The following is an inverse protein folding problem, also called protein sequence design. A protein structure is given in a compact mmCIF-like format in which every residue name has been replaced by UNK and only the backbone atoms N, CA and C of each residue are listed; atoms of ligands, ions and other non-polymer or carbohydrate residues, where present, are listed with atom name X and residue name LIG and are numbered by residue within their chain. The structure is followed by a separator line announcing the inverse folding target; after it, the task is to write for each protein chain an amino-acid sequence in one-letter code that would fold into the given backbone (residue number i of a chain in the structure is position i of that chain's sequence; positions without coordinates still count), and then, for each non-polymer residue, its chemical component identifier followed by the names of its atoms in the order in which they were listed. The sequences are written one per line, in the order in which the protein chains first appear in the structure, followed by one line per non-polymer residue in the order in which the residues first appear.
data_IF_739741839015
#
_entry.id   IF_739741839015
#
_cell.length_a   1.000
_cell.length_b   1.000
_cell.length_c   1.000
_cell.angle_alpha   90.00
_cell.angle_beta   90.00
_cell.angle_gamma   90.00
#
_symmetry.space_group_name_H-M   'P 1'
#
loop_
_entity.id
_entity.type
_entity.pdbx_description
1 polymer ?
#
# COMPACT_ATOMS: atom_id res chain seq x y z
N UNK A 1 -15.63 -25.86 -34.22
CA UNK A 1 -14.26 -25.09 -34.73
C UNK A 1 -13.55 -24.36 -33.71
N UNK A 2 -13.23 -25.56 -32.48
CA UNK A 2 -12.67 -24.96 -31.17
C UNK A 2 -11.14 -25.45 -30.77
N UNK A 3 -10.40 -25.02 -31.63
CA UNK A 3 -8.84 -25.34 -31.06
C UNK A 3 -8.14 -24.04 -31.54
N UNK A 4 -7.68 -23.58 -30.15
CA UNK A 4 -6.26 -22.43 -30.09
C UNK A 4 -6.80 -21.77 -28.90
N UNK A 5 -6.70 -22.36 -27.98
CA UNK A 5 -6.93 -21.68 -26.57
C UNK A 5 -5.88 -22.43 -25.49
N UNK A 6 -4.76 -23.21 -26.33
CA UNK A 6 -3.63 -23.87 -25.17
C UNK A 6 -2.92 -23.32 -25.75
N UNK A 7 -1.96 -22.35 -25.57
CA UNK A 7 -0.73 -21.89 -25.82
C UNK A 7 -0.52 -21.73 -24.12
N UNK A 8 -0.20 -22.67 -23.63
CA UNK A 8 0.63 -22.51 -22.34
C UNK A 8 1.34 -21.12 -22.34
N UNK A 9 1.00 -20.39 -22.14
CA UNK A 9 2.08 -19.14 -21.70
C UNK A 9 3.13 -19.54 -20.61
N UNK A 10 4.21 -19.78 -21.13
CA UNK A 10 5.16 -19.61 -20.36
C UNK A 10 5.38 -18.57 -19.94
N UNK A 11 4.73 -18.07 -18.29
CA UNK A 11 5.00 -16.98 -17.62
C UNK A 11 6.41 -16.72 -17.87
N UNK A 12 6.75 -15.43 -18.48
CA UNK A 12 7.93 -14.86 -18.39
C UNK A 12 8.24 -14.65 -17.12
N UNK A 13 8.93 -15.14 -16.51
CA UNK A 13 9.68 -15.09 -14.50
C UNK A 13 10.95 -13.83 -15.07
N UNK A 14 10.36 -12.77 -13.97
CA UNK A 14 11.81 -12.09 -13.72
C UNK A 14 12.91 -12.28 -13.28
N UNK A 15 13.99 -11.63 -13.81
CA UNK A 15 15.32 -11.95 -13.21
C UNK A 15 15.33 -12.34 -11.58
N UNK A 16 16.57 -13.60 -11.25
CA UNK A 16 17.32 -13.46 -9.92
C UNK A 16 17.49 -12.74 -8.95
N UNK A 17 18.07 -12.03 -9.93
CA UNK A 17 18.45 -10.82 -8.99
C UNK A 17 17.35 -9.63 -8.65
N UNK A 18 15.84 -9.22 -9.59
CA UNK A 18 15.09 -8.64 -9.62
C UNK A 18 14.16 -9.12 -8.00
N UNK A 19 13.92 -10.56 -8.40
CA UNK A 19 13.06 -11.36 -7.34
C UNK A 19 14.17 -11.45 -6.25
N UNK A 20 15.21 -11.03 -5.72
CA UNK A 20 16.01 -10.90 -4.36
C UNK A 20 15.84 -9.36 -4.39
N UNK A 21 16.28 -8.92 -4.97
CA UNK A 21 15.62 -7.32 -4.50
C UNK A 21 14.35 -7.38 -4.42
N UNK A 22 13.44 -7.44 -4.69
CA UNK A 22 11.86 -7.62 -4.34
C UNK A 22 11.38 -8.24 -2.70
N UNK A 23 12.08 -9.39 -3.01
CA UNK A 23 12.18 -10.51 -1.17
C UNK A 23 12.59 -8.78 -0.24
N UNK A 24 13.83 -8.86 -0.34
CA UNK A 24 14.17 -7.98 0.45
C UNK A 24 13.35 -6.37 1.01
N UNK A 25 12.78 -6.57 0.00
CA UNK A 25 11.51 -5.36 0.37
C UNK A 25 10.43 -5.67 1.39
N UNK A 26 10.63 -6.82 1.49
CA UNK A 26 9.17 -8.20 2.40
C UNK A 26 8.10 -7.86 1.24
N UNK A 27 8.37 -8.17 -0.41
CA UNK A 27 7.46 -8.28 -1.26
C UNK A 27 7.41 -10.36 -1.84
N UNK A 28 6.47 -10.20 -2.43
CA UNK A 28 6.75 -11.90 -2.89
C UNK A 28 6.86 -11.97 -4.51
N UNK A 29 8.10 -12.08 -4.65
CA UNK A 29 8.07 -12.36 -6.51
C UNK A 29 7.19 -12.55 -7.07
N UNK A 30 6.75 -13.99 -7.09
CA UNK A 30 5.85 -14.87 -7.35
C UNK A 30 4.20 -13.95 -7.84
N UNK A 31 4.08 -13.55 -6.93
CA UNK A 31 3.10 -12.26 -6.63
C UNK A 31 2.72 -11.39 -7.90
N UNK A 32 4.19 -10.66 -7.61
CA UNK A 32 4.12 -9.01 -8.37
C UNK A 32 4.35 -10.00 -9.81
N UNK A 33 5.26 -11.16 -10.36
CA UNK A 33 5.08 -11.26 -11.45
C UNK A 33 3.58 -11.92 -12.11
N UNK A 34 3.11 -12.35 -10.96
CA UNK A 34 1.50 -12.55 -11.76
C UNK A 34 0.53 -11.42 -11.89
N UNK A 35 0.97 -10.85 -11.03
CA UNK A 35 0.38 -9.34 -10.86
C UNK A 35 0.68 -8.41 -12.05
N UNK A 36 1.87 -8.06 -12.84
CA UNK A 36 2.41 -8.02 -13.55
C UNK A 36 2.05 -8.73 -15.47
N UNK A 37 2.04 -9.82 -15.06
CA UNK A 37 1.49 -10.69 -16.13
C UNK A 37 0.05 -10.42 -16.51
N UNK A 38 -0.95 -10.57 -15.39
CA UNK A 38 -2.47 -9.94 -15.38
C UNK A 38 -2.61 -8.19 -15.90
N UNK A 39 -1.71 -7.08 -15.67
CA UNK A 39 -1.58 -6.25 -16.31
C UNK A 39 -1.45 -6.37 -17.17
N UNK A 40 -0.29 -6.73 -17.88
CA UNK A 40 0.30 -6.59 -19.49
C UNK A 40 -0.93 -7.75 -20.09
N UNK A 41 -1.79 -8.45 -19.96
CA UNK A 41 -2.45 -9.47 -20.28
C UNK A 41 -3.88 -7.91 -20.90
N UNK A 42 -3.90 -7.32 -20.01
CA UNK A 42 -5.27 -6.26 -20.17
C UNK A 42 -4.84 -5.37 -20.97
N UNK A 43 -4.10 -5.00 -21.24
CA UNK A 43 -3.46 -3.90 -22.28
C UNK A 43 -3.35 -4.66 -23.56
N UNK A 44 -3.33 -6.09 -23.62
CA UNK A 44 -3.03 -6.82 -25.21
C UNK A 44 -2.17 -6.04 -25.76
N UNK A 45 -0.97 -6.14 -24.93
CA UNK A 45 0.56 -5.64 -25.48
C UNK A 45 0.90 -6.49 -26.86
N UNK A 46 0.13 -7.90 -27.33
CA UNK A 46 0.57 -8.69 -28.40
C UNK A 46 -0.03 -7.72 -29.36
N UNK A 47 -0.90 -7.18 -29.25
CA UNK A 47 -1.77 -6.84 -30.49
C UNK A 47 -1.54 -5.02 -30.89
N UNK A 48 -0.53 -4.69 -30.25
CA UNK A 48 -0.24 -3.50 -30.85
C UNK A 48 -0.32 -2.46 -32.25
N UNK A 49 -1.21 -2.32 -32.46
CA UNK A 49 -0.86 -2.20 -34.44
C UNK A 49 -0.48 -0.51 -34.23
N UNK A 50 -0.38 0.14 -33.45
CA UNK A 50 0.55 1.50 -33.67
C UNK A 50 1.49 1.06 -34.18
N UNK A 51 2.22 0.62 -33.01
CA UNK A 51 4.00 0.04 -32.56
C UNK A 51 4.39 -0.59 -33.96
N UNK A 52 3.19 -1.43 -34.03
CA UNK A 52 3.97 -2.70 -34.87
C UNK A 52 3.51 -1.42 -36.72
N UNK A 53 2.42 -0.57 -37.17
CA UNK A 53 2.13 -0.05 -38.11
C UNK A 53 3.70 0.92 -38.62
N UNK A 54 4.02 1.62 -37.22
CA UNK A 54 4.55 3.18 -37.45
C UNK A 54 6.33 2.68 -36.90
N UNK A 55 6.64 1.74 -36.32
CA UNK A 55 8.13 1.52 -35.92
C UNK A 55 8.77 0.91 -36.79
N UNK A 56 10.31 0.58 -37.06
CA UNK A 56 11.01 -0.58 -37.48
C UNK A 56 11.32 -1.45 -36.57
N UNK A 57 11.20 -2.58 -36.69
CA UNK A 57 11.20 -3.73 -35.31
C UNK A 57 12.65 -3.87 -35.09
N UNK A 58 13.64 -3.29 -35.24
CA UNK A 58 14.98 -3.34 -35.88
C UNK A 58 15.45 -1.87 -34.27
N UNK A 59 14.40 -0.98 -34.14
CA UNK A 59 14.64 0.53 -33.85
C UNK A 59 15.28 0.10 -32.75
N UNK A 60 15.38 1.00 -32.06
CA UNK A 60 16.20 0.66 -30.65
C UNK A 60 16.07 2.08 -30.04
N UNK A 61 16.02 2.54 -28.97
CA UNK A 61 15.77 3.83 -28.51
C UNK A 61 16.02 3.59 -26.90
N UNK A 62 17.29 4.90 -26.54
CA UNK A 62 16.89 5.28 -24.98
C UNK A 62 15.44 5.83 -24.47
N UNK A 63 15.30 5.65 -23.39
CA UNK A 63 14.34 6.38 -22.54
C UNK A 63 14.24 6.23 -21.64
N UNK A 64 13.81 6.96 -20.27
CA UNK A 64 13.66 7.22 -19.37
C UNK A 64 12.21 7.46 -18.65
N UNK A 65 11.81 7.11 -17.10
CA UNK A 65 10.99 7.51 -16.61
C UNK A 65 11.06 8.37 -15.41
N UNK A 66 10.68 9.61 -15.60
CA UNK A 66 11.02 10.51 -15.01
C UNK A 66 9.77 11.38 -14.33
N UNK A 67 9.84 11.79 -13.23
CA UNK A 67 9.05 12.60 -12.03
C UNK A 67 8.39 14.03 -13.23
N UNK A 68 7.03 14.34 -12.84
CA UNK A 68 6.96 15.75 -13.24
C UNK A 68 6.51 16.84 -11.88
N UNK A 69 6.72 15.86 -11.07
CA UNK A 69 6.01 16.63 -9.61
C UNK A 69 6.98 15.77 -8.81
N UNK A 70 7.56 16.58 -7.35
CA UNK A 70 7.91 16.08 -6.09
C UNK A 70 7.00 15.16 -5.22
N UNK A 71 8.03 14.28 -4.60
CA UNK A 71 7.20 12.81 -4.36
C UNK A 71 7.63 11.88 -3.31
N UNK A 72 7.25 11.20 -2.97
CA UNK A 72 8.08 9.73 -2.55
C UNK A 72 7.85 8.66 -3.44
N UNK A 73 8.81 8.02 -3.84
CA UNK A 73 8.77 6.90 -4.75
C UNK A 73 8.50 5.52 -4.41
N UNK A 74 7.37 5.11 -5.09
CA UNK A 74 7.25 3.53 -4.48
C UNK A 74 6.93 2.90 -5.96
N UNK A 75 7.45 1.72 -6.07
CA UNK A 75 7.02 0.75 -7.26
C UNK A 75 8.20 0.54 -8.03
N UNK A 76 9.57 1.17 -7.88
CA UNK A 76 10.37 1.10 -8.77
C UNK A 76 10.58 -0.37 -9.43
N UNK A 77 10.50 -1.10 -8.72
CA UNK A 77 10.76 -3.00 -8.63
C UNK A 77 9.72 -3.53 -9.71
N UNK A 78 8.68 -3.19 -9.50
CA UNK A 78 7.02 -3.50 -9.86
C UNK A 78 7.72 -2.79 -11.33
N UNK A 79 7.70 -1.32 -12.08
CA UNK A 79 7.98 -1.19 -12.53
C UNK A 79 9.39 -1.91 -13.44
N UNK A 80 10.21 -2.37 -12.99
CA UNK A 80 11.52 -3.37 -13.46
C UNK A 80 10.60 -4.74 -13.66
N UNK A 81 10.02 -5.13 -13.12
CA UNK A 81 9.29 -6.29 -13.38
C UNK A 81 8.42 -6.30 -14.68
N UNK A 82 7.73 -5.36 -14.69
CA UNK A 82 7.08 -5.07 -16.49
C UNK A 82 7.85 -4.77 -17.60
N UNK A 83 9.00 -3.99 -17.56
CA UNK A 83 10.23 -4.05 -17.97
C UNK A 83 10.85 -5.53 -18.67
N UNK A 84 10.95 -6.63 -17.62
CA UNK A 84 11.50 -7.26 -18.14
C UNK A 84 10.31 -8.55 -18.58
N UNK A 85 9.40 -8.18 -18.22
CA UNK A 85 8.06 -8.94 -18.62
C UNK A 85 8.15 -9.03 -20.32
N UNK A 86 8.53 -7.46 -20.85
CA UNK A 86 8.17 -6.97 -21.98
C UNK A 86 9.39 -7.43 -22.85
N UNK A 87 9.93 -8.01 -21.98
CA UNK A 87 11.85 -7.82 -22.74
C UNK A 87 13.08 -7.15 -22.60
N UNK A 88 12.93 -6.45 -21.86
CA UNK A 88 13.72 -5.12 -21.75
C UNK A 88 15.06 -5.26 -20.22
N UNK A 89 16.06 -5.80 -20.70
CA UNK A 89 16.72 -6.39 -19.64
C UNK A 89 18.14 -5.01 -19.45
N UNK A 90 17.80 -4.59 -19.94
CA UNK A 90 19.66 -2.73 -20.40
C UNK A 90 18.61 -1.95 -19.59
N UNK A 91 18.42 -1.44 -17.89
CA UNK A 91 17.82 -0.98 -17.49
C UNK A 91 18.41 -0.74 -16.32
N UNK A 92 18.45 0.62 -15.96
CA UNK A 92 19.34 1.04 -14.56
C UNK A 92 18.14 1.78 -13.19
N UNK A 93 17.95 1.41 -11.97
CA UNK A 93 16.93 2.14 -11.37
C UNK A 93 18.36 3.35 -10.48
N UNK A 94 17.67 4.53 -10.86
CA UNK A 94 18.20 5.53 -10.45
C UNK A 94 17.97 5.83 -8.84
N UNK A 95 16.87 5.54 -8.72
CA UNK A 95 16.05 6.07 -7.50
C UNK A 95 15.92 4.67 -6.45
N UNK A 96 15.50 4.65 -5.31
CA UNK A 96 15.04 3.57 -4.50
C UNK A 96 13.80 4.06 -3.80
N UNK A 97 12.90 2.93 -3.50
CA UNK A 97 11.42 2.92 -2.83
C UNK A 97 11.76 3.81 -1.98
N UNK A 98 10.65 4.53 -1.30
CA UNK A 98 10.95 5.00 -0.09
C UNK A 98 11.55 6.60 -0.36
N UNK A 99 12.12 6.64 -1.21
CA UNK A 99 13.35 8.37 -1.71
C UNK A 99 12.68 9.47 -1.80
N UNK A 100 12.42 10.63 -0.96
CA UNK A 100 11.52 11.60 -1.57
C UNK A 100 12.60 12.55 -2.63
N UNK A 101 12.12 12.60 -3.59
CA UNK A 101 12.17 13.15 -5.03
C UNK A 101 11.85 14.69 -5.22
N UNK A 102 12.39 15.60 -5.97
CA UNK A 102 12.01 16.52 -6.72
C UNK A 102 11.78 16.20 -7.71
N UNK A 103 10.38 17.63 -8.38
CA UNK A 103 10.28 17.29 -10.11
C UNK A 103 11.43 17.24 -11.00
N UNK A 104 11.12 16.71 -12.00
CA UNK A 104 12.11 16.38 -12.94
C UNK A 104 13.07 15.07 -12.64
N UNK A 105 12.85 14.73 -11.58
CA UNK A 105 14.23 13.61 -11.30
C UNK A 105 13.84 12.20 -12.18
N UNK A 106 14.91 11.79 -12.93
CA UNK A 106 15.12 10.54 -13.26
C UNK A 106 14.81 9.30 -11.95
N UNK A 107 14.32 8.70 -13.25
CA UNK A 107 13.77 7.54 -11.95
C UNK A 107 14.05 6.01 -12.51
N UNK A 108 14.96 6.19 -13.50
CA UNK A 108 14.63 4.68 -14.54
C UNK A 108 14.98 4.83 -15.26
N UNK A 109 16.55 4.36 -16.05
CA UNK A 109 16.86 4.50 -17.62
C UNK A 109 16.93 3.46 -17.96
N UNK A 110 16.64 3.60 -19.22
CA UNK A 110 16.81 2.06 -20.19
C UNK A 110 16.94 2.41 -21.23
N UNK A 111 17.25 0.46 -22.32
CA UNK A 111 17.85 1.28 -23.67
C UNK A 111 16.98 -0.36 -24.38
N UNK A 112 16.25 0.05 -25.19
CA UNK A 112 15.82 -1.42 -25.80
C UNK A 112 15.14 -1.32 -27.12
N UNK A 113 14.94 -2.02 -28.19
CA UNK A 113 13.37 -2.26 -28.66
C UNK A 113 12.58 -1.34 -28.62
N UNK A 114 12.34 -0.20 -29.67
CA UNK A 114 11.68 0.64 -29.19
C UNK A 114 9.71 0.11 -28.97
N UNK A 115 9.62 -0.95 -29.58
CA UNK A 115 8.19 -1.39 -29.41
C UNK A 115 8.26 -2.44 -28.18
N UNK A 116 9.53 -2.58 -27.46
CA UNK A 116 9.17 -3.18 -26.16
C UNK A 116 9.26 -2.15 -24.86
N UNK A 117 9.89 -0.69 -25.74
CA UNK A 117 9.63 0.03 -24.48
C UNK A 117 8.01 0.54 -24.89
N UNK A 118 7.55 0.75 -25.53
CA UNK A 118 6.07 1.29 -25.74
C UNK A 118 5.07 0.23 -25.15
N UNK A 119 5.18 -0.90 -25.54
CA UNK A 119 4.82 -2.07 -24.71
C UNK A 119 4.61 -2.13 -23.34
N UNK A 120 5.68 -1.79 -22.61
CA UNK A 120 5.53 -1.89 -21.23
C UNK A 120 5.25 -0.17 -20.62
N UNK A 121 5.59 0.81 -21.34
CA UNK A 121 4.79 2.22 -21.15
C UNK A 121 4.06 2.42 -19.83
N UNK A 122 2.48 2.21 -20.26
CA UNK A 122 1.47 2.24 -19.85
C UNK A 122 1.27 1.81 -18.47
N UNK A 123 1.55 -0.38 -18.77
CA UNK A 123 1.15 -0.53 -17.33
C UNK A 123 2.22 -0.38 -16.47
N UNK A 124 3.89 -0.09 -16.72
CA UNK A 124 4.78 0.61 -16.24
C UNK A 124 4.53 1.86 -15.22
N UNK A 125 4.18 2.95 -16.11
CA UNK A 125 3.52 4.27 -15.40
C UNK A 125 2.40 3.96 -14.15
N UNK A 126 1.41 3.40 -14.74
CA UNK A 126 0.07 2.87 -13.77
C UNK A 126 0.66 2.55 -12.38
N UNK A 127 1.54 1.32 -12.45
CA UNK A 127 2.25 1.18 -10.89
C UNK A 127 2.57 1.76 -10.37
N UNK A 128 3.65 2.56 -11.00
CA UNK A 128 4.77 3.49 -10.99
C UNK A 128 4.09 4.63 -10.10
N UNK A 129 3.23 5.38 -11.13
CA UNK A 129 2.17 6.63 -10.56
C UNK A 129 1.49 6.40 -9.47
N UNK A 130 0.71 5.05 -9.14
CA UNK A 130 -0.15 5.02 -8.33
C UNK A 130 0.88 4.32 -7.04
N UNK A 131 1.55 3.71 -6.42
CA UNK A 131 2.28 3.82 -5.59
C UNK A 131 3.13 4.65 -5.30
N UNK A 132 3.61 5.06 -6.23
CA UNK A 132 4.25 6.91 -5.82
C UNK A 132 3.45 7.64 -4.81
N UNK A 133 2.14 7.79 -5.40
CA UNK A 133 0.80 8.51 -5.11
C UNK A 133 1.07 8.37 -3.53
N UNK A 134 0.59 7.22 -3.48
CA UNK A 134 0.07 6.63 -2.20
C UNK A 134 1.00 6.88 -1.12
N UNK A 135 2.75 6.33 -1.50
CA UNK A 135 3.92 6.77 -0.75
C UNK A 135 4.07 8.36 0.11
N UNK A 136 3.88 9.15 -1.64
CA UNK A 136 3.58 10.83 -1.29
C UNK A 136 2.79 10.98 -0.01
N UNK A 137 1.32 10.39 -0.58
CA UNK A 137 0.13 10.97 0.26
C UNK A 137 0.28 10.72 1.80
N UNK A 138 0.95 9.59 2.14
CA UNK A 138 1.64 8.78 3.46
C UNK A 138 2.49 9.71 3.97
N UNK A 139 3.10 10.38 3.42
CA UNK A 139 4.65 11.04 3.45
C UNK A 139 3.73 12.30 4.08
N UNK A 140 3.11 12.93 3.56
CA UNK A 140 2.45 14.13 3.99
C UNK A 140 1.49 13.81 5.37
N UNK A 141 0.68 12.58 5.65
CA UNK A 141 0.47 12.40 7.17
C UNK A 141 1.53 12.29 8.01
N UNK A 142 2.52 11.65 7.51
CA UNK A 142 3.84 11.15 8.82
C UNK A 142 4.20 12.48 9.17
N UNK A 143 4.42 13.30 7.87
CA UNK A 143 4.95 14.64 8.45
C UNK A 143 4.42 15.98 9.02
N UNK A 144 2.52 15.43 9.07
CA UNK A 144 1.87 16.66 9.98
C UNK A 144 1.73 15.72 11.14
N UNK A 145 1.94 14.97 11.60
CA UNK A 145 2.08 14.16 13.09
C UNK A 145 3.33 14.24 13.35
N UNK A 146 4.47 14.31 13.15
CA UNK A 146 5.81 14.66 13.08
C UNK A 146 6.50 15.46 14.46
N UNK A 147 5.41 15.96 15.18
CA UNK A 147 5.73 16.59 16.21
C UNK A 147 5.26 15.77 17.32
N UNK A 148 5.07 14.20 17.23
CA UNK A 148 4.26 13.79 17.68
C UNK A 148 4.63 12.10 18.25
N UNK A 149 4.31 11.37 18.91
CA UNK A 149 4.89 9.90 19.36
C UNK A 149 3.94 8.81 18.02
N UNK A 150 2.44 9.89 17.56
CA UNK A 150 1.46 9.34 17.27
C UNK A 150 1.99 8.39 15.66
N UNK A 151 1.80 7.35 15.23
CA UNK A 151 2.41 7.03 13.92
C UNK A 151 0.98 6.42 13.10
N UNK A 152 1.07 6.98 11.73
CA UNK A 152 0.14 6.61 10.35
C UNK A 152 0.07 5.15 10.28
N UNK A 153 -0.90 4.84 10.27
CA UNK A 153 -1.30 3.56 9.71
C UNK A 153 -2.50 3.47 8.40
N UNK A 154 -1.93 2.67 7.72
CA UNK A 154 -3.24 1.83 6.43
C UNK A 154 -4.21 1.21 7.13
N UNK A 155 -5.59 0.74 6.37
CA UNK A 155 -6.75 -0.05 6.70
C UNK A 155 -6.48 -1.28 5.64
N UNK A 156 -7.92 -2.18 5.60
CA UNK A 156 -8.29 -2.99 4.84
C UNK A 156 -8.81 -2.39 3.70
N UNK A 157 -9.15 -1.25 3.70
CA UNK A 157 -9.94 -0.61 2.35
C UNK A 157 -8.93 -0.12 1.11
N UNK A 158 -8.70 -1.47 0.52
CA UNK A 158 -7.48 -0.96 -0.70
C UNK A 158 -7.99 -1.37 -1.78
N UNK A 159 -7.55 -1.21 -2.73
CA UNK A 159 -7.83 -1.51 -4.42
C UNK A 159 -8.19 -3.14 -4.26
N UNK A 160 -9.32 -4.09 -4.76
CA UNK A 160 -9.08 -5.49 -4.83
C UNK A 160 -8.07 -5.84 -5.94
N UNK A 161 -7.44 -7.17 -5.16
CA UNK A 161 -6.13 -6.93 -5.52
C UNK A 161 -4.42 -6.83 -5.30
N UNK A 162 -4.46 -5.22 -5.36
CA UNK A 162 -3.91 -4.38 -5.17
C UNK A 162 -2.73 -4.25 -3.33
N UNK A 163 -3.92 -4.64 -2.83
CA UNK A 163 -3.26 -4.47 -0.84
C UNK A 163 -2.20 -5.01 -0.55
N UNK A 164 -1.02 -5.95 -1.30
CA UNK A 164 0.56 -5.81 -0.78
C UNK A 164 1.02 -4.87 -1.44
N UNK A 165 0.73 -4.28 -2.74
CA UNK A 165 1.56 -3.27 -3.45
C UNK A 165 0.95 -2.32 -2.53
N UNK A 166 -0.02 -1.54 -2.49
CA UNK A 166 -0.62 -0.30 -2.08
C UNK A 166 0.06 -0.32 -0.24
N UNK A 167 0.01 -1.59 0.42
CA UNK A 167 0.52 -1.23 1.64
C UNK A 167 1.99 -1.41 2.02
N UNK A 168 2.69 -1.81 0.86
CA UNK A 168 3.90 -1.81 0.74
C UNK A 168 4.34 0.00 0.63
N UNK A 169 3.80 0.33 -0.58
CA UNK A 169 3.74 1.92 -0.58
C UNK A 169 3.71 3.17 0.11
N UNK A 170 2.47 2.65 1.31
CA UNK A 170 2.56 3.01 2.77
C UNK A 170 3.73 3.07 3.86
N UNK A 171 4.29 1.85 3.36
CA UNK A 171 5.62 2.00 4.70
C UNK A 171 6.83 2.56 3.64
N UNK A 172 6.87 2.85 2.78
CA UNK A 172 7.29 3.43 1.89
C UNK A 172 7.50 5.04 1.97
N UNK A 173 6.03 5.56 2.29
CA UNK A 173 5.53 6.84 2.43
C UNK A 173 6.33 6.83 4.24
N UNK A 174 6.82 5.98 5.27
CA UNK A 174 6.50 6.12 6.00
C UNK A 174 5.51 5.45 6.95
N UNK A 175 4.32 5.35 6.38
CA UNK A 175 3.62 4.59 6.88
C UNK A 175 3.68 3.37 7.80
N UNK A 176 3.09 3.05 9.18
CA UNK A 176 3.02 1.37 9.22
C UNK A 176 1.89 0.82 8.20
N UNK A 177 1.93 -0.37 8.48
CA UNK A 177 0.55 -1.63 7.86
C UNK A 177 -0.28 -1.96 8.84
N UNK A 178 -1.61 -1.73 8.97
CA UNK A 178 -2.84 -2.75 9.81
C UNK A 178 -2.51 -3.81 9.14
N UNK A 179 -3.65 -4.83 9.95
CA UNK A 179 -3.56 -6.36 9.42
C UNK A 179 -3.44 -6.57 7.80
N UNK A 180 -3.16 -6.95 7.19
CA UNK A 180 -3.25 -7.70 6.07
C UNK A 180 -4.18 -8.65 5.64
N UNK A 181 -4.99 -9.42 6.66
CA UNK A 181 -6.05 -10.20 5.87
C UNK A 181 -6.68 -10.25 7.40
N UNK A 182 -7.88 -11.04 7.71
CA UNK A 182 -8.70 -11.51 8.26
C UNK A 182 -7.82 -12.38 9.61
N UNK A 183 -6.68 -13.11 9.16
CA UNK A 183 -6.21 -14.30 10.15
C UNK A 183 -4.85 -13.47 10.55
N UNK A 184 -4.52 -13.03 10.57
CA UNK A 184 -3.33 -11.57 10.78
C UNK A 184 -3.18 -11.51 12.20
N UNK A 185 -4.15 -10.51 11.99
CA UNK A 185 -5.20 -10.28 13.94
C UNK A 185 -6.28 -10.24 14.14
N UNK A 186 -6.98 -10.67 15.15
CA UNK A 186 -8.12 -10.40 15.48
C UNK A 186 -8.69 -8.85 15.90
N UNK A 187 -9.81 -8.26 14.58
CA UNK A 187 -10.03 -7.53 14.97
C UNK A 187 -11.75 -7.03 15.42
N UNK A 188 -12.25 -7.20 16.57
CA UNK A 188 -13.96 -7.42 16.75
C UNK A 188 -14.12 -6.27 16.77
N UNK A 189 -15.40 -6.23 16.05
CA UNK A 189 -16.23 -4.98 15.15
C UNK A 189 -17.68 -4.95 15.97
N UNK A 190 -18.40 -4.01 15.86
CA UNK A 190 -19.41 -3.42 16.53
C UNK A 190 -20.46 -4.71 15.93
N UNK A 191 -20.82 -5.44 14.86
CA UNK A 191 -21.32 -6.59 14.53
C UNK A 191 -21.16 -7.56 14.92
N UNK A 192 -19.43 -7.93 15.65
CA UNK A 192 -19.10 -8.98 16.68
C UNK A 192 -19.66 -9.15 17.94
N UNK A 193 -19.12 -7.38 18.93
CA UNK A 193 -19.96 -7.25 19.78
C UNK A 193 -21.42 -7.72 20.06
N UNK A 194 -22.32 -6.91 18.68
CA UNK A 194 -23.66 -7.47 18.84
C UNK A 194 -24.40 -8.30 19.20
N UNK A 195 -23.10 -9.03 17.94
CA UNK A 195 -23.47 -11.03 18.40
C UNK A 195 -22.94 -11.65 19.68
N UNK A 196 -22.16 -11.30 19.88
CA UNK A 196 -21.29 -11.86 21.54
C UNK A 196 -21.84 -11.30 22.80
N UNK A 197 -22.56 -9.79 22.63
CA UNK A 197 -23.62 -9.42 24.03
C UNK A 197 -22.79 -8.29 24.39
N UNK A 198 -21.60 -8.42 24.67
CA UNK A 198 -20.65 -7.37 25.01
C UNK A 198 -19.39 -7.57 24.65
N UNK A 199 -18.19 -6.17 24.88
CA UNK A 199 -17.52 -5.80 24.60
C UNK A 199 -16.32 -7.33 25.00
N UNK A 200 -16.38 -7.36 26.54
CA UNK A 200 -16.05 -8.33 27.21
C UNK A 200 -15.92 -9.71 26.74
N UNK A 201 -17.28 -9.85 26.71
CA UNK A 201 -17.71 -11.80 25.92
C UNK A 201 -17.02 -11.99 25.02
N UNK A 202 -17.20 -11.01 23.77
CA UNK A 202 -16.62 -11.26 22.76
C UNK A 202 -14.78 -11.22 22.24
N UNK A 203 -14.16 -10.33 23.38
CA UNK A 203 -13.16 -10.82 23.46
C UNK A 203 -12.62 -11.68 24.35
N UNK A 204 -13.35 -12.79 25.47
CA UNK A 204 -12.89 -13.73 25.88
C UNK A 204 -13.05 -15.22 24.67
N UNK A 205 -14.31 -14.77 24.01
CA UNK A 205 -14.51 -15.98 22.70
C UNK A 205 -13.26 -16.10 21.98
N UNK A 206 -12.74 -14.68 21.36
CA UNK A 206 -11.34 -14.97 20.73
C UNK A 206 -10.20 -15.48 21.63
N UNK A 207 -10.25 -14.85 22.66
CA UNK A 207 -9.20 -15.33 23.72
C UNK A 207 -9.17 -16.63 24.17
N UNK A 208 -10.10 -17.27 24.23
CA UNK A 208 -10.17 -18.92 24.29
C UNK A 208 -10.45 -19.63 22.66
N UNK A 209 -10.95 -19.01 21.94
CA UNK A 209 -10.34 -19.91 20.44
C UNK A 209 -9.35 -19.70 19.47
N UNK A 210 -8.77 -18.25 19.78
CA UNK A 210 -7.22 -18.18 19.35
C UNK A 210 -6.27 -17.41 20.54
N UNK A 211 -5.78 -18.60 21.07
CA UNK A 211 -4.17 -17.95 22.45
C UNK A 211 -3.21 -17.47 21.73
N UNK A 212 -3.31 -16.42 22.29
CA UNK A 212 -2.06 -15.80 21.52
C UNK A 212 -2.47 -14.79 20.63
N UNK A 213 -3.78 -14.57 19.84
CA UNK A 213 -3.83 -13.95 18.65
C UNK A 213 -3.74 -12.29 19.18
N UNK A 214 -3.34 -11.60 18.84
CA UNK A 214 -3.12 -10.10 18.78
C UNK A 214 -4.56 -9.86 18.55
N UNK A 215 -5.25 -8.71 19.49
CA UNK A 215 -6.64 -8.70 19.70
C UNK A 215 -6.93 -7.10 19.74
N UNK A 216 -6.91 -6.58 18.73
CA UNK A 216 -7.70 -5.20 18.33
C UNK A 216 -9.37 -5.16 18.48
N UNK A 217 -10.03 -4.19 19.52
CA UNK A 217 -11.05 -4.42 19.55
C UNK A 217 -11.81 -2.67 19.22
N UNK A 218 -12.92 -2.21 18.20
CA UNK A 218 -13.32 -1.44 17.72
C UNK A 218 -14.83 -1.01 19.26
N UNK A 219 -14.40 0.30 19.24
CA UNK A 219 -15.18 1.10 20.25
C UNK A 219 -15.58 1.99 20.20
N UNK A 220 -17.03 2.70 20.43
CA UNK A 220 -17.95 3.30 19.45
C UNK A 220 -17.90 4.67 21.15
N UNK A 221 -17.72 4.19 22.21
CA UNK A 221 -18.30 4.43 23.40
C UNK A 221 -16.72 4.20 24.91
N UNK A 222 -16.75 5.43 25.58
CA UNK A 222 -15.86 5.29 26.34
C UNK A 222 -16.30 4.19 27.82
N UNK A 223 -17.50 4.26 27.52
CA UNK A 223 -17.92 3.17 28.36
C UNK A 223 -17.18 1.62 27.76
N UNK A 224 -17.77 1.55 26.44
CA UNK A 224 -16.76 0.01 25.70
C UNK A 224 -14.99 0.15 26.23
N UNK A 225 -14.91 1.44 26.14
CA UNK A 225 -13.25 1.64 26.21
C UNK A 225 -12.74 1.10 27.30
N UNK A 226 -13.49 1.52 28.92
CA UNK A 226 -13.29 0.86 29.93
C UNK A 226 -13.51 -0.89 30.06
N UNK A 227 -14.84 -1.38 29.44
CA UNK A 227 -14.66 -2.48 29.45
C UNK A 227 -14.23 -3.43 28.58
N UNK A 228 -13.14 -2.75 27.66
CA UNK A 228 -12.23 -3.46 26.86
C UNK A 228 -10.26 -3.50 27.49
N UNK A 229 -10.58 -2.59 28.23
CA UNK A 229 -9.12 -2.02 29.61
C UNK A 229 -9.09 -3.45 30.37
N UNK A 230 -10.41 -3.53 30.93
CA UNK A 230 -10.46 -4.86 32.02
C UNK A 230 -9.83 -6.03 31.63
N UNK A 231 -10.26 -6.34 30.21
CA UNK A 231 -9.61 -7.68 29.60
C UNK A 231 -8.35 -7.93 29.14
N UNK A 232 -7.30 -6.37 29.21
CA UNK A 232 -6.22 -6.66 28.86
C UNK A 232 -5.67 -7.15 27.24
N UNK A 233 -6.27 -5.96 26.33
CA UNK A 233 -6.48 -5.99 24.85
C UNK A 233 -5.23 -5.05 24.44
N UNK A 234 -4.41 -5.54 23.20
CA UNK A 234 -2.83 -4.91 23.01
C UNK A 234 -3.53 -3.76 22.28
N UNK A 235 -5.17 -3.76 21.71
CA UNK A 235 -5.02 -2.29 20.73
C UNK A 235 -6.61 -2.33 20.93
N UNK A 236 -7.33 -0.90 21.25
CA UNK A 236 -8.12 -0.13 21.05
C UNK A 236 -8.61 0.82 19.84
N UNK A 237 -9.22 0.52 19.18
CA UNK A 237 -9.33 1.17 17.59
C UNK A 237 -10.85 2.20 18.40
N UNK A 238 -10.90 3.58 18.67
CA UNK A 238 -11.62 4.23 18.69
C UNK A 238 -12.64 5.34 17.38
N UNK A 239 -13.96 4.38 16.96
CA UNK A 239 -14.22 4.99 15.71
C UNK A 239 -15.08 5.88 16.03
N UNK A 240 -14.50 6.83 15.26
CA UNK A 240 -15.45 8.27 15.14
C UNK A 240 -15.49 8.95 15.95
N UNK A 241 -14.56 9.03 16.92
CA UNK A 241 -14.52 9.72 18.17
C UNK A 241 -14.00 11.12 17.60
N UNK A 242 -14.61 12.25 18.65
CA UNK A 242 -14.20 13.50 18.41
C UNK A 242 -12.59 13.68 19.19
N UNK A 243 -12.30 14.80 19.15
CA UNK A 243 -10.66 14.94 19.58
C UNK A 243 -10.66 15.06 20.87
N UNK A 244 -12.11 15.89 21.36
CA UNK A 244 -12.26 15.55 23.29
C UNK A 244 -12.50 14.23 23.76
N UNK A 245 -13.10 13.11 22.76
CA UNK A 245 -13.52 12.47 23.17
C UNK A 245 -11.95 11.04 23.08
N UNK A 246 -11.48 11.48 21.93
CA UNK A 246 -9.97 10.51 22.04
C UNK A 246 -9.45 11.51 22.69
N UNK A 247 -9.28 12.61 23.49
CA UNK A 247 -8.63 12.99 24.80
C UNK A 247 -8.64 12.12 26.15
N UNK A 248 -9.82 12.21 26.25
CA UNK A 248 -10.82 11.48 27.31
C UNK A 248 -10.18 10.13 27.14
N UNK A 249 -10.53 9.20 26.01
CA UNK A 249 -9.83 8.34 26.52
C UNK A 249 -8.19 7.62 26.36
N UNK A 250 -7.26 8.54 26.10
CA UNK A 250 -6.37 8.74 26.19
C UNK A 250 -5.89 8.91 28.15
N UNK A 251 -6.42 9.45 28.57
CA UNK A 251 -6.41 9.53 30.09
C UNK A 251 -7.62 8.33 30.67
N UNK A 252 -8.60 7.49 29.96
CA UNK A 252 -8.98 6.37 30.75
C UNK A 252 -7.73 5.33 30.72
N UNK A 253 -7.13 5.76 29.61
CA UNK A 253 -6.40 4.52 29.15
C UNK A 253 -4.99 4.58 29.99
N UNK A 254 -4.35 5.60 30.84
CA UNK A 254 -3.37 5.78 31.02
C UNK A 254 -2.97 4.97 32.23
N UNK A 255 -1.55 4.69 31.95
CA UNK A 255 -0.99 3.54 33.36
C UNK A 255 -1.08 2.16 32.75
N UNK A 256 -2.06 2.10 31.73
CA UNK A 256 -2.45 0.40 31.16
C UNK A 256 -1.52 0.29 29.81
N UNK A 257 -1.76 -0.94 29.19
CA UNK A 257 -0.23 -1.40 28.31
C UNK A 257 -1.18 -0.98 27.11
N UNK A 258 -2.15 -1.12 27.16
CA UNK A 258 -3.66 -1.04 25.37
C UNK A 258 -2.82 0.06 24.76
N UNK A 259 -2.58 0.23 23.39
CA UNK A 259 -2.41 1.10 22.61
C UNK A 259 -4.20 1.31 21.85
N UNK A 260 -4.00 2.95 22.27
CA UNK A 260 -5.17 3.34 21.20
C UNK A 260 -4.89 3.79 19.69
N UNK A 261 -5.65 3.38 18.99
CA UNK A 261 -6.08 4.02 17.58
C UNK A 261 -7.35 4.90 17.27
N UNK A 262 -7.28 5.84 16.42
CA UNK A 262 -8.06 6.77 16.04
C UNK A 262 -8.34 6.33 15.10
N UNK A 263 -9.81 6.28 14.31
CA UNK A 263 -10.50 5.64 13.09
C UNK A 263 -11.69 6.91 12.44
N UNK A 264 -11.96 6.74 11.54
CA UNK A 264 -13.44 7.07 10.96
C UNK A 264 -12.71 8.62 11.44
N UNK A 265 -13.24 9.57 9.78
CA UNK A 265 -13.44 10.62 9.61
C UNK A 265 -12.14 11.67 9.70
N UNK A 266 -10.88 11.14 10.03
CA UNK A 266 -10.02 11.64 9.52
C UNK A 266 -9.61 12.34 8.31
N UNK A 267 -9.31 13.49 8.87
CA UNK A 267 -8.55 14.23 7.50
C UNK A 267 -7.29 15.14 7.66
N UNK A 268 -6.53 14.83 6.69
CA UNK A 268 -4.94 15.34 6.85
C UNK A 268 -4.90 17.03 7.77
N UNK A 269 -5.74 17.62 7.49
CA UNK A 269 -5.96 18.87 8.43
C UNK A 269 -6.58 18.65 9.84
N UNK A 270 -7.08 17.47 9.94
CA UNK A 270 -7.47 17.35 11.67
C UNK A 270 -6.56 16.63 12.13
N UNK A 271 -5.38 15.92 11.40
CA UNK A 271 -4.70 14.74 12.16
C UNK A 271 -3.38 15.41 13.03
N UNK A 272 -3.28 16.62 13.07
CA UNK A 272 -1.99 17.23 14.11
C UNK A 272 -3.00 17.02 15.52
N UNK A 273 -4.27 17.29 15.07
CA UNK A 273 -5.01 17.71 16.70
C UNK A 273 -5.38 16.52 17.31
N UNK A 274 -5.56 15.39 16.46
CA UNK A 274 -6.01 13.67 16.74
C UNK A 274 -4.19 13.37 17.77
N UNK A 275 -3.30 13.57 16.64
CA UNK A 275 -2.58 13.34 17.20
C UNK A 275 -1.54 14.05 18.41
N UNK A 276 -1.75 15.34 18.93
CA UNK A 276 -1.92 15.87 20.25
C UNK A 276 -2.67 15.82 21.06
N UNK A 277 -3.31 15.05 20.47
CA UNK A 277 -4.15 13.84 22.01
C UNK A 277 -3.64 12.82 22.94
N UNK A 278 -2.55 12.10 22.58
CA UNK A 278 -1.65 11.30 22.77
C UNK A 278 -1.70 9.88 22.10
N UNK A 279 -2.96 9.68 21.35
CA UNK A 279 -3.66 8.06 21.02
C UNK A 279 -1.67 7.80 20.07
N UNK A 280 -1.57 6.19 19.72
CA UNK A 280 -0.62 5.80 19.43
C UNK A 280 -1.01 5.90 17.96
N UNK A 281 -1.85 5.60 17.32
CA UNK A 281 -2.06 5.74 15.83
C UNK A 281 -3.24 6.32 15.37
N UNK A 282 -3.27 7.12 14.30
CA UNK A 282 -4.20 7.39 13.21
C UNK A 282 -4.27 5.73 12.08
N UNK A 283 -5.28 5.75 11.94
CA UNK A 283 -5.80 4.53 10.92
C UNK A 283 -6.43 5.33 10.13
N UNK A 284 -5.87 5.25 8.68
CA UNK A 284 -6.14 6.26 7.57
C UNK A 284 -6.58 5.46 6.21
N UNK A 285 -7.91 5.31 5.96
CA UNK A 285 -8.58 4.21 4.60
C UNK A 285 -7.96 5.04 3.75
N UNK A 286 -8.22 6.26 3.47
CA UNK A 286 -8.12 7.58 2.14
C UNK A 286 -6.26 7.16 1.49
N UNK A 287 -5.55 6.83 2.61
CA UNK A 287 -4.07 6.41 1.93
C UNK A 287 -3.81 5.42 0.71
N UNK A 288 -5.16 4.70 0.53
CA UNK A 288 -5.06 3.29 -0.15
C UNK A 288 -6.32 3.62 -1.49
N UNK A 289 -7.13 4.26 -0.53
CA UNK A 289 -8.12 3.98 -1.76
C UNK A 289 -8.71 5.60 -2.59
N UNK A 290 -8.04 6.57 -2.25
CA UNK A 290 -8.25 7.98 -2.46
C UNK A 290 -6.96 8.55 -2.30
N UNK A 291 -5.50 8.30 -2.32
CA UNK A 291 -4.56 8.65 -2.82
C UNK A 291 -4.65 9.24 -4.13
N UNK A 292 -4.18 10.39 -4.53
CA UNK A 292 -4.03 11.36 -5.94
C UNK A 292 -2.53 9.98 -6.42
N UNK A 293 -2.79 10.00 -8.05
CA UNK A 293 -1.47 9.67 -8.26
C UNK A 293 -0.21 10.58 -8.17
N UNK A 294 1.28 9.89 -8.35
CA UNK A 294 2.06 11.27 -8.59
C UNK A 294 2.03 10.96 -10.43
N UNK A 295 2.50 12.40 -10.89
CA UNK A 295 2.52 12.42 -12.30
C UNK A 295 4.08 11.87 -12.86
N UNK A 296 4.19 11.00 -13.38
CA UNK A 296 5.46 10.14 -13.99
C UNK A 296 5.09 10.14 -15.08
N UNK A 297 6.08 10.48 -15.96
CA UNK A 297 6.20 9.91 -17.62
C UNK A 297 7.21 9.25 -18.07
N UNK A 298 7.36 8.84 -19.02
CA UNK A 298 8.41 8.27 -19.60
C UNK A 298 8.97 9.25 -21.09
N UNK A 299 9.80 9.78 -21.14
CA UNK A 299 10.77 10.71 -22.10
C UNK A 299 11.89 9.56 -23.03
N UNK A 300 11.41 9.68 -24.23
CA UNK A 300 12.74 9.44 -25.41
C UNK A 300 13.78 10.35 -25.53
#
# INVERSE_FOLDING_TARGET
MALGAQRLRRLIVISQSLSKLITDQGLNPDAINSKVSEALSEDSITDDLTSQATINQSQVSNARFVTRKSGVIAGCLVAAAVLEQCGINEYELLVKDGQQVSANTELILLKAETRAILKAERTALNFLSHLSGIATFTNLWVKEVSSSKTAIRDTRKTTPGLRELEKYAVRMGGGLNHRMNLGDQALIKDNHIAAAGSVSEAINRVKKAAPGALIEVEVDTLEQLKEALQCSVEIVLLDNMSIEQTKAAVEIARGSNTKLESSGGLKLENAAAYAATGVNYLAVGALTHSAPVLDIGLDF
#
